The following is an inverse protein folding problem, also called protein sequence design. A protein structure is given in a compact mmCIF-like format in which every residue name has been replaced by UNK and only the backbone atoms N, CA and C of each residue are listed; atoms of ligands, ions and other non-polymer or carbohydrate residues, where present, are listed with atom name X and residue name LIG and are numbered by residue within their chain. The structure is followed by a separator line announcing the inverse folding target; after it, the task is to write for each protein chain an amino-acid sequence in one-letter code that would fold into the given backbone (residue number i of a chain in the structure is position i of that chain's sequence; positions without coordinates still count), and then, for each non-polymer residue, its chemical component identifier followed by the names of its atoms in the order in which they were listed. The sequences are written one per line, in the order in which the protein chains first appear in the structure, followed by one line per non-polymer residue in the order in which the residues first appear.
data_IF_638420068406
#
_entry.id   IF_638420068406
#
_cell.length_a   1.000
_cell.length_b   1.000
_cell.length_c   1.000
_cell.angle_alpha   90.00
_cell.angle_beta   90.00
_cell.angle_gamma   90.00
#
_symmetry.space_group_name_H-M   'P 1'
#
loop_
_entity.id
_entity.type
_entity.pdbx_description
1 polymer ?
#
# COMPACT_ATOMS: atom_id res chain seq x y z
N UNK A 1 20.79 7.14 12.29
CA UNK A 1 21.77 6.89 11.47
C UNK A 1 21.57 8.35 10.95
N UNK A 2 22.73 8.64 10.19
CA UNK A 2 22.52 10.37 9.43
C UNK A 2 21.72 9.47 7.96
N UNK A 3 20.77 10.81 7.06
CA UNK A 3 20.22 10.58 6.46
C UNK A 3 21.59 10.12 4.81
N UNK A 4 22.04 10.41 4.66
CA UNK A 4 23.03 9.90 3.71
C UNK A 4 23.36 8.75 3.50
N UNK A 5 23.91 8.08 4.94
CA UNK A 5 23.65 6.78 5.13
C UNK A 5 22.56 5.79 4.86
N UNK A 6 21.57 6.60 5.63
CA UNK A 6 20.06 5.74 5.41
C UNK A 6 20.34 5.66 4.05
N UNK A 7 19.96 6.76 2.97
CA UNK A 7 19.96 7.12 1.56
C UNK A 7 20.79 5.66 0.93
N UNK A 8 22.12 5.80 1.28
CA UNK A 8 22.61 5.07 0.64
C UNK A 8 22.65 3.63 0.52
N UNK A 9 22.35 3.28 1.93
CA UNK A 9 22.03 1.95 1.79
C UNK A 9 20.48 1.43 1.45
N UNK A 10 19.48 2.01 0.90
CA UNK A 10 18.03 2.13 0.66
C UNK A 10 18.19 1.92 -0.90
N UNK A 11 19.31 2.88 -1.18
CA UNK A 11 19.72 2.90 -2.97
C UNK A 11 20.78 1.72 -3.44
N UNK A 12 21.27 1.28 -2.44
CA UNK A 12 22.28 0.05 -2.42
C UNK A 12 20.69 -1.13 -2.17
N UNK A 13 19.84 -1.24 -1.74
CA UNK A 13 18.87 -2.25 -1.62
C UNK A 13 17.98 -2.06 -2.60
N UNK A 14 17.78 -1.59 -3.81
CA UNK A 14 16.90 -0.92 -4.79
C UNK A 14 17.56 -2.58 -5.88
N UNK A 15 16.12 -2.98 -6.49
CA UNK A 15 16.11 -3.79 -7.48
C UNK A 15 17.11 -3.11 -8.62
N UNK A 16 18.03 -4.15 -9.68
CA UNK A 16 18.69 -3.46 -10.74
C UNK A 16 17.67 -2.33 -12.06
N UNK A 17 16.41 -2.93 -11.59
CA UNK A 17 15.55 -2.16 -12.48
C UNK A 17 14.76 -1.25 -12.51
N UNK A 18 15.08 -0.75 -11.45
CA UNK A 18 14.65 0.70 -10.62
C UNK A 18 15.43 1.71 -10.46
N UNK A 19 16.87 1.40 -10.57
CA UNK A 19 17.57 2.12 -10.46
C UNK A 19 18.04 3.33 -11.75
N UNK A 20 18.21 4.40 -10.85
CA UNK A 20 17.77 5.65 -11.82
C UNK A 20 16.59 5.75 -12.08
N UNK A 21 15.59 4.58 -11.89
CA UNK A 21 14.20 5.10 -11.76
C UNK A 21 13.78 5.90 -11.01
N UNK A 22 13.54 5.14 -9.61
CA UNK A 22 13.27 5.46 -7.85
C UNK A 22 14.69 5.94 -7.01
N UNK A 23 14.67 7.34 -6.52
CA UNK A 23 15.34 7.36 -5.66
C UNK A 23 14.74 8.26 -4.24
N UNK A 24 15.32 8.20 -3.42
CA UNK A 24 15.14 8.71 -2.04
C UNK A 24 15.26 10.00 -2.00
N UNK A 25 14.97 10.94 -1.47
CA UNK A 25 14.76 12.38 -1.67
C UNK A 25 14.59 12.67 0.03
N UNK A 26 15.59 13.80 0.41
CA UNK A 26 15.58 14.82 1.61
C UNK A 26 13.97 15.51 1.56
N UNK A 27 13.40 15.50 2.66
CA UNK A 27 12.73 16.68 2.64
C UNK A 27 13.71 18.21 2.24
N UNK A 28 12.96 18.94 1.36
CA UNK A 28 13.46 20.17 1.49
C UNK A 28 12.93 20.85 2.67
N UNK A 29 13.99 21.29 3.47
CA UNK A 29 13.87 21.89 4.54
C UNK A 29 13.41 23.20 4.49
N UNK A 30 12.67 23.92 4.54
CA UNK A 30 11.61 25.05 5.67
C UNK A 30 10.45 24.89 5.69
N UNK A 31 9.88 25.38 6.61
CA UNK A 31 8.49 25.86 7.12
C UNK A 31 7.33 25.27 6.33
N UNK A 32 7.03 24.06 6.58
CA UNK A 32 5.39 23.98 6.13
C UNK A 32 4.69 23.30 6.93
N UNK A 33 3.88 24.78 7.64
CA UNK A 33 2.81 24.05 8.99
C UNK A 33 2.39 23.03 8.92
N UNK A 34 1.46 22.39 7.59
CA UNK A 34 1.51 21.29 7.76
C UNK A 34 2.32 19.59 7.54
N UNK A 35 2.85 19.37 8.51
CA UNK A 35 3.96 17.77 8.61
C UNK A 35 3.10 16.85 7.76
N UNK A 36 2.44 16.54 7.18
CA UNK A 36 1.75 15.11 6.17
C UNK A 36 2.97 15.07 5.25
N UNK A 37 2.92 13.96 5.22
CA UNK A 37 3.73 13.05 4.44
C UNK A 37 5.10 13.76 3.74
N UNK A 38 6.08 14.01 4.12
CA UNK A 38 7.83 13.95 3.98
C UNK A 38 7.66 12.79 3.37
N UNK A 39 7.35 13.22 1.96
CA UNK A 39 7.68 11.47 0.99
C UNK A 39 8.87 11.91 0.91
N UNK A 40 9.84 10.55 0.99
CA UNK A 40 11.25 10.42 0.62
C UNK A 40 11.41 9.77 -0.56
N UNK A 41 10.38 9.41 -1.09
CA UNK A 41 10.26 8.55 -2.52
C UNK A 41 10.04 9.38 -3.65
N UNK A 42 11.02 9.00 -4.92
CA UNK A 42 10.26 9.60 -6.35
C UNK A 42 10.91 8.39 -7.45
N UNK A 43 9.64 9.01 -8.12
CA UNK A 43 9.75 7.91 -9.14
C UNK A 43 9.94 9.08 -10.53
N UNK A 44 10.53 8.67 -11.41
CA UNK A 44 11.11 9.54 -12.51
C UNK A 44 11.34 10.86 -12.67
N UNK A 45 11.64 11.21 -10.98
CA UNK A 45 12.16 12.45 -10.41
C UNK A 45 11.13 13.56 -9.73
N UNK A 46 9.63 12.72 -10.13
CA UNK A 46 8.21 13.31 -9.18
C UNK A 46 8.02 12.63 -8.01
N UNK A 47 7.71 13.52 -6.89
CA UNK A 47 6.74 12.77 -5.85
C UNK A 47 5.79 12.26 -5.98
N UNK A 48 5.78 10.97 -5.57
CA UNK A 48 4.30 10.03 -6.48
C UNK A 48 3.22 9.64 -5.03
N UNK A 49 4.28 9.78 -3.58
CA UNK A 49 2.98 9.72 -2.37
C UNK A 49 2.72 10.58 -1.65
N UNK A 50 2.67 11.82 -3.07
CA UNK A 50 1.92 13.46 -2.09
C UNK A 50 0.34 13.19 -2.23
N UNK A 51 -0.42 13.49 -1.10
CA UNK A 51 -2.08 13.23 -1.35
C UNK A 51 -2.47 14.14 -1.84
N UNK A 52 -1.89 15.38 -1.55
CA UNK A 52 -2.50 16.57 -1.67
C UNK A 52 -2.14 17.10 -3.66
N UNK A 53 -1.03 16.38 -3.79
CA UNK A 53 -0.49 16.49 -5.62
C UNK A 53 -1.80 15.36 -6.08
N UNK A 54 -2.74 16.67 -6.99
CA UNK A 54 -3.99 16.45 -7.77
C UNK A 54 -3.00 15.33 -9.34
N UNK A 55 -1.77 15.52 -9.52
CA UNK A 55 -1.62 15.30 -11.04
C UNK A 55 -1.27 13.97 -10.39
N UNK A 56 -1.13 13.22 -9.17
CA UNK A 56 -0.36 11.93 -8.25
C UNK A 56 -0.90 10.75 -9.49
N UNK A 57 -0.10 9.86 -10.00
CA UNK A 57 -0.63 8.47 -10.77
C UNK A 57 -1.47 7.92 -9.43
N UNK A 58 -1.07 7.73 -7.85
CA UNK A 58 -1.77 7.15 -7.14
C UNK A 58 -3.03 8.11 -6.41
N UNK A 59 -4.30 6.54 -6.82
CA UNK A 59 -5.46 7.70 -6.17
C UNK A 59 -5.27 7.12 -4.62
N UNK A 60 -5.88 8.09 -3.90
CA UNK A 60 -6.00 8.56 -2.65
C UNK A 60 -7.57 8.85 -2.24
N UNK A 61 -8.33 7.97 -1.16
CA UNK A 61 -9.67 8.35 -0.79
C UNK A 61 -9.37 9.37 0.31
N UNK A 62 -11.12 9.99 0.71
CA UNK A 62 -11.41 10.80 1.71
C UNK A 62 -12.49 10.15 2.47
N UNK A 63 -12.64 9.15 1.59
CA UNK A 63 -13.88 8.42 2.76
C UNK A 63 -14.42 7.24 2.28
N UNK A 64 -14.37 6.42 3.31
CA UNK A 64 -15.05 4.63 3.46
C UNK A 64 -15.73 4.82 1.98
N UNK A 65 -16.61 5.65 1.73
CA UNK A 65 -17.86 5.61 0.41
C UNK A 65 -16.97 5.55 -0.73
N UNK A 66 -16.04 6.74 -0.72
CA UNK A 66 -15.07 6.50 -2.24
C UNK A 66 -14.69 5.53 -2.75
N UNK A 67 -13.93 4.36 -1.97
CA UNK A 67 -13.67 3.11 -1.40
C UNK A 67 -14.25 2.22 -1.80
N UNK A 68 -15.48 1.98 -0.77
CA UNK A 68 -16.66 1.27 -1.84
C UNK A 68 -17.62 1.81 -3.10
N UNK A 69 -17.38 2.47 -3.91
CA UNK A 69 -17.87 3.13 -5.07
C UNK A 69 -16.49 2.99 -6.37
N UNK A 70 -15.32 2.33 -5.89
CA UNK A 70 -14.53 2.72 -6.67
C UNK A 70 -14.52 1.67 -7.38
N UNK A 71 -14.90 1.06 -9.15
CA UNK A 71 -15.17 0.07 -9.76
C UNK A 71 -14.02 -0.63 -10.07
N UNK A 72 -12.48 -0.41 -9.83
CA UNK A 72 -11.09 -0.75 -9.28
C UNK A 72 -11.56 -1.75 -8.01
N UNK A 73 -11.89 -1.86 -7.22
CA UNK A 73 -11.89 -2.49 -5.79
C UNK A 73 -12.55 -3.63 -6.20
N UNK A 74 -12.16 -4.67 -6.46
CA UNK A 74 -13.14 -6.13 -6.67
C UNK A 74 -12.73 -6.91 -5.32
N UNK A 75 -13.70 -6.95 -4.30
CA UNK A 75 -13.49 -7.81 -3.50
C UNK A 75 -14.07 -9.50 -3.48
N UNK A 76 -13.57 -10.73 -3.38
CA UNK A 76 -14.44 -11.56 -3.58
C UNK A 76 -15.19 -12.06 -2.69
N UNK A 77 -16.10 -12.64 -2.58
CA UNK A 77 -17.06 -13.26 -1.57
C UNK A 77 -16.87 -14.73 -1.83
N UNK A 78 -16.26 -15.05 -0.14
CA UNK A 78 -15.96 -16.60 -0.35
C UNK A 78 -17.32 -17.46 0.50
N UNK A 79 -17.55 -18.88 0.35
CA UNK A 79 -18.18 -19.23 1.38
C UNK A 79 -18.19 -19.03 2.59
N UNK A 80 -16.86 -18.84 3.48
CA UNK A 80 -16.73 -18.85 4.89
C UNK A 80 -17.55 -17.29 5.29
N UNK A 81 -17.40 -16.34 3.97
CA UNK A 81 -17.81 -15.05 4.44
C UNK A 81 -19.54 -15.41 4.13
N UNK A 82 -20.00 -16.17 3.21
CA UNK A 82 -21.46 -16.26 3.53
C UNK A 82 -22.04 -16.54 4.64
N UNK A 83 -21.40 -17.83 5.02
CA UNK A 83 -21.90 -18.37 6.06
C UNK A 83 -21.76 -17.88 7.54
N UNK A 84 -20.65 -17.18 7.79
CA UNK A 84 -20.47 -16.04 8.94
C UNK A 84 -21.48 -15.27 9.12
N UNK A 85 -22.15 -14.54 7.93
CA UNK A 85 -23.63 -13.96 7.68
C UNK A 85 -24.13 -14.84 8.31
N UNK A 86 -24.56 -15.70 7.94
CA UNK A 86 -25.49 -16.69 8.60
C UNK A 86 -25.56 -17.15 9.61
N UNK A 87 -24.73 -17.28 10.07
CA UNK A 87 -24.37 -17.21 12.11
C UNK A 87 -25.42 -15.48 12.76
N UNK A 88 -24.86 -14.84 12.16
CA UNK A 88 -24.80 -13.56 12.57
C UNK A 88 -26.91 -13.39 12.64
N UNK A 89 -27.23 -13.38 11.46
CA UNK A 89 -28.32 -13.09 11.27
C UNK A 89 -29.72 -13.93 11.96
N UNK A 90 -30.51 -13.78 12.36
CA UNK A 90 -32.01 -14.46 13.20
C UNK A 90 -32.47 -14.76 12.01
N UNK A 91 -32.98 -15.86 11.75
CA UNK A 91 -34.59 -16.40 10.67
C UNK A 91 -33.90 -16.51 9.62
N UNK A 92 -34.84 -16.85 8.74
CA UNK A 92 -34.73 -17.42 7.79
C UNK A 92 -34.30 -16.24 6.52
N UNK A 93 -33.01 -16.20 5.94
CA UNK A 93 -32.54 -15.32 4.81
C UNK A 93 -32.13 -15.75 3.60
N UNK A 94 -33.47 -14.90 2.54
CA UNK A 94 -33.08 -15.69 1.09
C UNK A 94 -31.54 -16.19 0.60
N UNK A 95 -30.83 -16.96 0.19
CA UNK A 95 -29.20 -16.68 0.06
C UNK A 95 -28.40 -15.69 -1.20
N UNK A 96 -29.40 -14.92 -1.77
CA UNK A 96 -29.26 -13.81 -2.11
C UNK A 96 -29.05 -13.02 -1.71
N UNK A 97 -29.51 -12.59 -0.63
CA UNK A 97 -29.24 -11.31 0.34
C UNK A 97 -28.04 -11.69 1.27
N UNK A 98 -27.73 -13.25 1.59
CA UNK A 98 -26.90 -13.46 2.21
C UNK A 98 -25.22 -13.28 1.30
N UNK A 99 -25.22 -13.36 0.43
CA UNK A 99 -24.49 -12.96 -0.62
C UNK A 99 -23.95 -11.34 -0.19
N UNK A 100 -25.32 -10.76 -0.89
CA UNK A 100 -24.94 -8.88 -0.91
C UNK A 100 -24.53 -8.36 0.40
N UNK A 101 -24.79 -9.14 1.61
CA UNK A 101 -24.89 -8.90 3.23
C UNK A 101 -23.42 -9.29 3.83
N UNK A 102 -23.05 -10.51 2.50
CA UNK A 102 -21.52 -10.92 3.32
C UNK A 102 -20.75 -9.72 2.26
N UNK A 103 -20.68 -9.42 0.89
CA UNK A 103 -20.29 -8.72 0.36
C UNK A 103 -20.19 -7.05 1.00
N UNK A 104 -21.15 -6.91 1.30
CA UNK A 104 -21.21 -5.47 2.06
C UNK A 104 -20.22 -5.26 2.92
N UNK A 105 -20.48 -6.26 3.85
CA UNK A 105 -19.40 -6.24 5.02
C UNK A 105 -18.13 -5.98 5.23
N UNK A 106 -17.61 -7.00 3.92
CA UNK A 106 -16.18 -7.28 3.66
C UNK A 106 -15.92 -5.93 2.61
N UNK A 107 -16.62 -4.70 2.26
CA UNK A 107 -16.56 -4.20 1.77
C UNK A 107 -16.37 -3.12 2.18
N UNK A 108 -16.67 -2.70 3.36
CA UNK A 108 -17.03 -2.02 4.77
C UNK A 108 -15.68 -2.19 5.26
N UNK A 109 -15.45 -3.53 5.45
CA UNK A 109 -13.87 -3.75 6.43
C UNK A 109 -12.53 -3.62 5.59
N UNK A 110 -12.65 -3.97 4.37
CA UNK A 110 -11.67 -3.39 3.30
C UNK A 110 -11.51 -2.00 3.62
N UNK A 111 -12.62 -1.16 3.16
CA UNK A 111 -12.63 0.14 2.94
C UNK A 111 -11.95 1.00 4.58
N UNK A 112 -12.10 0.51 5.58
CA UNK A 112 -11.46 0.44 7.03
C UNK A 112 -10.30 0.35 7.03
N UNK A 113 -9.42 -0.53 6.33
CA UNK A 113 -8.28 -0.98 6.44
C UNK A 113 -7.28 -0.10 5.34
N UNK A 114 -7.61 0.04 4.39
CA UNK A 114 -7.53 0.96 3.24
C UNK A 114 -7.27 2.68 3.60
N UNK A 115 -8.59 2.97 4.24
CA UNK A 115 -8.10 4.50 4.80
C UNK A 115 -7.43 4.33 6.15
N UNK A 116 -7.09 3.78 6.64
CA UNK A 116 -6.63 3.42 7.88
C UNK A 116 -4.87 3.67 7.51
N UNK A 117 -4.96 2.20 7.25
CA UNK A 117 -3.66 2.38 6.20
C UNK A 117 -3.04 3.98 5.61
N UNK A 118 -4.11 4.54 4.82
CA UNK A 118 -3.54 6.03 4.35
C UNK A 118 -3.27 6.52 5.44
N UNK A 119 -3.86 7.18 6.73
CA UNK A 119 -3.91 7.57 7.70
C UNK A 119 -2.73 7.08 8.30
N UNK A 120 -2.26 5.82 8.16
CA UNK A 120 -0.91 5.61 9.05
C UNK A 120 0.29 6.51 8.20
N UNK A 121 0.31 6.07 6.93
CA UNK A 121 0.94 7.04 6.28
C UNK A 121 1.13 8.25 6.38
N UNK A 122 0.18 8.78 6.50
CA UNK A 122 0.23 10.64 6.67
C UNK A 122 0.86 10.76 8.09
N UNK A 123 0.39 10.13 9.12
CA UNK A 123 1.39 10.17 10.60
C UNK A 123 2.63 9.73 10.17
N UNK A 124 3.14 8.69 9.56
CA UNK A 124 4.26 7.95 9.53
C UNK A 124 5.14 9.14 9.57
N UNK A 125 6.73 7.94 9.86
CA UNK A 125 8.17 8.93 10.80
C UNK A 125 8.90 8.20 9.29
N UNK A 126 8.71 8.39 8.00
CA UNK A 126 9.75 7.61 7.24
C UNK A 126 11.06 7.21 7.67
N UNK A 127 11.86 7.83 8.13
CA UNK A 127 13.19 7.73 8.90
C UNK A 127 13.28 6.30 9.87
N UNK A 128 12.89 6.18 10.29
CA UNK A 128 11.77 5.44 11.54
C UNK A 128 11.78 4.04 11.00
N UNK A 129 10.51 4.11 9.90
CA UNK A 129 10.04 3.03 9.21
C UNK A 129 11.40 2.64 8.15
N UNK A 130 12.26 3.39 7.61
CA UNK A 130 13.14 2.91 6.92
C UNK A 130 14.31 2.09 7.61
N UNK A 131 14.21 2.85 8.60
CA UNK A 131 15.65 1.71 9.39
C UNK A 131 14.80 0.51 10.15
N UNK A 132 13.46 0.50 10.60
CA UNK A 132 12.96 -1.28 10.73
C UNK A 132 12.97 -1.84 9.34
N UNK A 133 12.69 -1.18 8.28
CA UNK A 133 12.96 -2.01 7.28
C UNK A 133 14.38 -2.81 6.89
N UNK A 134 15.64 -1.83 7.18
CA UNK A 134 16.84 -2.46 7.15
C UNK A 134 17.26 -3.65 7.38
N UNK A 135 16.43 -3.95 8.68
CA UNK A 135 16.95 -4.78 9.84
C UNK A 135 15.24 -5.89 10.01
N UNK A 136 14.76 -5.54 9.45
CA UNK A 136 13.29 -6.68 9.40
C UNK A 136 13.53 -7.72 7.86
N UNK A 137 13.59 -9.01 8.26
CA UNK A 137 13.58 -10.01 7.08
C UNK A 137 12.71 -9.12 6.08
N UNK A 138 12.76 -9.77 4.71
CA UNK A 138 11.78 -9.22 3.43
C UNK A 138 10.24 -9.83 3.71
N UNK A 139 10.43 -11.02 4.36
CA UNK A 139 9.00 -11.86 4.34
C UNK A 139 8.02 -10.79 5.46
N UNK A 140 8.93 -10.86 6.30
CA UNK A 140 7.90 -9.69 7.43
C UNK A 140 7.36 -8.09 6.64
N UNK A 141 8.43 -7.52 5.97
CA UNK A 141 8.47 -5.89 5.71
C UNK A 141 6.91 -6.63 4.38
N UNK A 142 7.04 -7.70 3.46
CA UNK A 142 5.89 -7.78 2.51
C UNK A 142 4.61 -7.87 3.04
N UNK A 143 4.86 -9.10 4.10
CA UNK A 143 3.31 -9.45 4.87
C UNK A 143 3.05 -7.99 5.96
N UNK A 144 3.89 -6.73 6.06
CA UNK A 144 3.20 -6.26 7.19
C UNK A 144 2.11 -5.43 6.50
N UNK A 145 1.18 -4.86 8.27
CA UNK A 145 0.28 -4.06 7.46
C UNK A 145 1.04 -2.62 7.58
N UNK A 146 2.01 -2.27 7.33
CA UNK A 146 2.34 -0.85 7.33
C UNK A 146 2.93 -0.69 5.89
N UNK A 147 1.54 0.28 4.98
CA UNK A 147 1.83 0.48 3.88
C UNK A 147 3.51 0.90 3.14
N UNK A 148 4.17 1.23 4.10
CA UNK A 148 5.47 1.56 3.82
C UNK A 148 6.76 0.80 3.54
N UNK A 149 6.35 -0.33 4.67
CA UNK A 149 7.12 -1.33 4.47
C UNK A 149 6.83 -2.13 3.51
N UNK A 150 5.72 -2.79 2.96
CA UNK A 150 5.28 -3.04 1.91
C UNK A 150 6.02 -2.42 0.41
N UNK A 151 5.84 -1.10 0.48
CA UNK A 151 6.66 -0.33 -0.76
C UNK A 151 7.77 -0.41 -0.83
N UNK A 152 8.33 -0.50 0.86
CA UNK A 152 9.99 -1.09 0.06
C UNK A 152 10.45 -2.05 -0.21
N UNK A 153 9.65 -3.14 0.58
CA UNK A 153 10.07 -4.15 0.49
C UNK A 153 9.88 -4.80 -1.33
N UNK A 154 8.33 -4.30 -2.13
CA UNK A 154 8.75 -3.91 -3.60
C UNK A 154 9.93 -3.41 -4.36
N UNK A 155 10.20 -2.83 -3.64
CA UNK A 155 11.70 -1.68 -4.85
C UNK A 155 12.65 -2.55 -4.01
N UNK A 156 12.56 -3.37 -3.39
CA UNK A 156 14.00 -4.41 -2.92
C UNK A 156 14.42 -5.22 -4.07
N UNK A 157 15.70 -5.34 -3.93
CA UNK A 157 16.43 -6.29 -4.83
C UNK A 157 16.44 -7.81 -4.34
N UNK A 158 16.50 -7.92 -2.68
CA UNK A 158 15.87 -9.26 -2.20
C UNK A 158 14.51 -10.04 -2.83
N UNK A 159 13.49 -9.01 -3.22
CA UNK A 159 12.17 -9.84 -3.97
C UNK A 159 12.38 -9.78 -5.48
N UNK A 160 12.56 -11.08 -6.08
CA UNK A 160 12.78 -11.51 -7.15
C UNK A 160 11.49 -11.42 -7.94
N UNK A 161 11.94 -11.94 -9.48
CA UNK A 161 11.25 -11.73 -10.09
C UNK A 161 9.87 -12.70 -10.43
N UNK A 162 10.25 -14.24 -10.10
CA UNK A 162 8.71 -14.96 -9.74
C UNK A 162 7.97 -14.89 -8.16
N UNK A 163 8.52 -13.84 -7.62
CA UNK A 163 7.87 -13.40 -6.07
C UNK A 163 7.17 -12.37 -6.69
N UNK A 164 7.83 -11.04 -7.45
CA UNK A 164 6.61 -10.28 -7.90
C UNK A 164 5.69 -10.84 -8.77
N UNK A 165 5.72 -11.78 -9.89
CA UNK A 165 4.96 -12.51 -10.16
C UNK A 165 3.26 -12.94 -9.79
N UNK A 166 3.98 -13.69 -8.35
CA UNK A 166 3.13 -14.68 -7.67
C UNK A 166 2.34 -13.88 -7.03
N UNK A 167 2.42 -12.58 -6.87
CA UNK A 167 1.58 -11.57 -5.77
C UNK A 167 0.72 -10.83 -6.36
N UNK A 168 0.09 -11.07 -7.58
CA UNK A 168 -0.66 -10.00 -8.42
C UNK A 168 -2.11 -10.45 -7.72
N UNK A 169 -2.67 -11.19 -7.13
CA UNK A 169 -4.10 -11.64 -6.36
C UNK A 169 -3.99 -10.49 -5.16
N UNK A 170 -2.96 -10.69 -4.59
CA UNK A 170 -2.56 -10.18 -3.20
C UNK A 170 -2.90 -8.56 -3.19
N UNK A 171 -1.99 -8.99 -3.81
CA UNK A 171 -1.89 -6.20 -4.53
C UNK A 171 -2.95 -6.00 -5.28
N UNK A 172 -3.87 -6.64 -5.77
CA UNK A 172 -5.31 -5.98 -6.06
C UNK A 172 -6.18 -5.65 -4.75
N UNK A 173 -5.95 -6.32 -3.66
CA UNK A 173 -6.49 -6.01 -2.37
C UNK A 173 -5.90 -4.74 -1.72
N UNK A 174 -4.09 -4.53 -2.00
CA UNK A 174 -3.75 -3.77 -1.42
C UNK A 174 -3.52 -1.79 -1.60
N UNK A 175 -3.66 -1.44 -0.90
CA UNK A 175 -3.91 -0.27 -1.08
C UNK A 175 -3.29 0.47 -2.95
N UNK A 176 -3.84 1.76 -3.19
CA UNK A 176 -3.20 1.97 -4.77
C UNK A 176 -2.10 2.73 -4.65
N UNK A 177 -1.63 3.21 -3.80
CA UNK A 177 -0.21 3.37 -3.29
C UNK A 177 0.44 1.97 -3.71
N UNK A 178 -0.04 1.11 -2.76
CA UNK A 178 0.93 -0.17 -3.01
C UNK A 178 0.90 -0.66 -4.09
N UNK A 179 -0.40 -0.82 -4.86
CA UNK A 179 -0.40 -1.49 -5.72
C UNK A 179 0.70 -0.81 -7.33
N UNK A 180 0.63 0.66 -7.25
CA UNK A 180 1.36 1.68 -7.82
C UNK A 180 3.03 0.73 -7.82
N UNK A 181 3.44 0.81 -6.89
CA UNK A 181 5.06 0.42 -6.65
C UNK A 181 5.10 -1.13 -7.40
N UNK A 182 3.84 -1.85 -6.95
CA UNK A 182 4.48 -3.34 -7.62
C UNK A 182 3.98 -3.27 -9.09
N UNK A 183 3.39 -2.52 -9.89
CA UNK A 183 3.11 -2.14 -11.04
C UNK A 183 4.92 -1.75 -11.78
N UNK A 184 5.27 -0.34 -10.99
CA UNK A 184 6.12 0.15 -11.40
C UNK A 184 7.60 -1.52 -11.37
N UNK A 185 7.36 -1.87 -10.35
CA UNK A 185 8.31 -3.11 -10.47
C UNK A 185 7.86 -4.07 -10.97
N UNK A 186 6.78 -4.66 -11.35
CA UNK A 186 6.32 -5.62 -12.43
C UNK A 186 6.75 -5.19 -13.96
N UNK A 187 6.36 -4.04 -14.03
CA UNK A 187 6.87 -3.35 -16.05
C UNK A 187 8.36 -3.12 -15.57
N UNK A 188 8.92 -3.67 -14.59
CA UNK A 188 11.01 -3.41 -15.05
C UNK A 188 11.02 -4.51 -14.62
N UNK A 189 10.59 -5.96 -14.76
CA UNK A 189 11.00 -6.98 -14.70
C UNK A 189 11.15 -7.48 -16.17
#
# INVERSE_FOLDING_TARGET
MSWSKLKQQLEGFLSPALNGKVEYRAPGYRYLPDKSGICYISVDKKNVLSMSDKNSPIRWYQTELDIKNDPGIRIPVTNDDIEAVRQTVKGPVPEDRLIVMASSRKSTEHAKELLSAQTALTKSNFIVVANKFLVTPIEESMESSDMMLNILALLDKRVGKKRILSMAEKMEQKHPAVQYFYELRRRAL
#
